data_IF_507847137094
#
_entry.id   IF_507847137094
#
_cell.length_a   1.000
_cell.length_b   1.000
_cell.length_c   1.000
_cell.angle_alpha   90.00
_cell.angle_beta   90.00
_cell.angle_gamma   90.00
#
_symmetry.space_group_name_H-M   'P 1'
#
loop_
_entity.id
_entity.type
_entity.pdbx_description
1 polymer ?
#
# COMPACT_ATOMS: atom_id res chain seq x y z
N UNK A 1 4.37 -5.52 19.39
CA UNK A 1 5.29 -4.76 18.35
C UNK A 1 6.33 -5.26 17.38
N UNK A 2 5.84 -5.03 16.22
CA UNK A 2 6.76 -5.93 15.20
C UNK A 2 8.36 -5.23 15.10
N UNK A 3 9.37 -6.14 15.28
CA UNK A 3 10.68 -5.34 15.36
C UNK A 3 10.93 -4.64 14.29
N UNK A 4 11.96 -3.94 14.52
CA UNK A 4 12.21 -2.67 13.54
C UNK A 4 13.78 -2.73 13.38
N UNK A 5 13.72 -3.28 12.44
CA UNK A 5 15.77 -2.47 11.43
C UNK A 5 15.61 -1.21 11.13
N UNK A 6 17.04 -1.02 11.30
CA UNK A 6 17.02 0.90 10.79
C UNK A 6 15.80 1.74 11.37
N UNK A 7 15.54 1.20 12.65
CA UNK A 7 14.84 2.29 13.48
C UNK A 7 13.32 2.36 13.04
N UNK A 8 12.92 1.72 12.23
CA UNK A 8 11.70 1.85 11.53
C UNK A 8 11.14 0.92 10.26
N UNK A 9 11.89 -0.22 9.65
CA UNK A 9 12.03 -0.91 8.65
C UNK A 9 11.47 -2.09 9.62
N UNK A 10 9.76 -2.53 9.09
CA UNK A 10 9.39 -3.86 9.70
C UNK A 10 8.94 -4.77 8.52
N UNK A 11 9.50 -6.07 8.37
CA UNK A 11 8.41 -7.12 7.28
C UNK A 11 6.36 -7.00 7.95
N UNK A 12 6.09 -6.33 6.32
CA UNK A 12 4.75 -6.55 6.26
C UNK A 12 3.95 -6.98 5.79
N UNK A 13 4.50 -7.78 5.35
CA UNK A 13 3.56 -8.46 3.92
C UNK A 13 4.33 -9.49 3.43
N UNK A 14 3.53 -11.38 4.00
CA UNK A 14 4.63 -11.74 3.28
C UNK A 14 3.42 -12.99 2.71
N UNK A 15 3.78 -13.11 1.06
CA UNK A 15 2.86 -13.96 0.14
C UNK A 15 3.85 -15.35 -0.29
N UNK A 16 3.16 -16.64 0.32
CA UNK A 16 3.94 -17.69 0.28
C UNK A 16 3.66 -18.29 -0.72
N UNK A 17 4.31 -19.14 -1.64
CA UNK A 17 3.90 -20.00 -2.73
C UNK A 17 2.22 -20.12 -3.35
N UNK A 18 2.06 -18.99 -4.12
CA UNK A 18 0.84 -19.38 -4.67
C UNK A 18 0.79 -20.27 -5.35
N UNK A 19 0.32 -21.52 -5.08
CA UNK A 19 -0.06 -22.40 -6.18
C UNK A 19 -1.69 -22.88 -6.09
N UNK A 20 -1.91 -22.46 -7.21
CA UNK A 20 -4.12 -23.03 -7.37
C UNK A 20 -4.47 -21.73 -8.19
N UNK A 21 -6.04 -22.17 -8.65
CA UNK A 21 -6.83 -21.36 -9.56
C UNK A 21 -7.54 -19.85 -8.65
N UNK A 22 -7.23 -20.40 -7.28
CA UNK A 22 -7.42 -19.10 -6.22
C UNK A 22 -6.64 -18.61 -6.28
N UNK A 23 -5.42 -18.65 -6.46
CA UNK A 23 -4.51 -18.00 -5.80
C UNK A 23 -4.08 -16.77 -6.54
N UNK A 24 -3.01 -15.79 -5.93
CA UNK A 24 -2.60 -14.55 -6.39
C UNK A 24 -1.62 -14.39 -7.58
N UNK A 25 -2.05 -13.74 -8.04
CA UNK A 25 -0.89 -13.43 -9.65
C UNK A 25 -0.62 -11.69 -9.66
N UNK A 26 0.58 -11.95 -8.57
CA UNK A 26 1.75 -10.63 -8.57
C UNK A 26 2.00 -10.25 -9.78
N UNK A 27 2.61 -10.89 -10.33
CA UNK A 27 3.07 -10.31 -11.83
C UNK A 27 2.10 -9.96 -12.74
N UNK A 28 0.74 -10.37 -12.97
CA UNK A 28 -0.50 -10.11 -13.55
C UNK A 28 -0.18 -10.87 -15.27
N UNK A 29 0.65 -12.00 -15.22
CA UNK A 29 0.99 -12.74 -16.27
C UNK A 29 -0.41 -13.60 -16.69
N UNK A 30 -1.19 -13.86 -16.14
CA UNK A 30 -2.51 -14.41 -15.56
C UNK A 30 -2.72 -15.87 -15.00
N UNK A 31 -1.10 -16.74 -14.34
CA UNK A 31 -1.58 -17.73 -13.88
C UNK A 31 -0.38 -17.34 -12.50
N UNK A 32 -1.41 -18.06 -11.15
CA UNK A 32 -0.31 -17.51 -9.80
C UNK A 32 0.29 -18.92 -9.77
N UNK A 33 1.22 -18.67 -9.27
CA UNK A 33 2.28 -19.60 -9.39
C UNK A 33 3.51 -19.48 -8.66
N UNK A 34 4.13 -20.16 -7.77
CA UNK A 34 5.17 -19.89 -6.80
C UNK A 34 6.46 -18.83 -7.33
N UNK A 35 5.97 -17.91 -8.29
CA UNK A 35 6.95 -17.17 -8.83
C UNK A 35 6.00 -15.62 -8.10
N UNK A 36 4.87 -15.95 -7.91
CA UNK A 36 3.89 -14.57 -7.52
C UNK A 36 4.47 -14.07 -5.98
N UNK A 37 5.37 -15.41 -5.34
CA UNK A 37 5.47 -14.90 -4.41
C UNK A 37 6.39 -13.38 -4.01
N UNK A 38 6.39 -12.73 -2.60
CA UNK A 38 6.81 -11.78 -2.39
C UNK A 38 6.86 -11.53 -0.83
N UNK A 39 7.54 -10.72 -0.02
CA UNK A 39 8.19 -9.96 1.01
C UNK A 39 7.85 -8.58 0.52
N UNK A 40 7.53 -8.00 2.15
CA UNK A 40 7.11 -6.42 1.99
C UNK A 40 7.63 -6.15 2.99
N UNK A 41 8.68 -4.95 2.99
CA UNK A 41 9.20 -4.57 4.01
C UNK A 41 7.87 -2.83 4.01
N UNK A 42 8.09 -2.18 5.07
CA UNK A 42 7.46 -0.61 5.32
C UNK A 42 7.65 -0.02 6.39
N UNK A 43 8.44 1.12 5.49
CA UNK A 43 8.89 2.16 6.86
C UNK A 43 7.75 2.40 7.97
N UNK A 44 7.78 2.07 9.48
CA UNK A 44 6.76 2.40 10.17
C UNK A 44 7.21 3.70 10.96
N UNK A 45 8.30 4.60 10.51
CA UNK A 45 9.04 5.79 11.34
C UNK A 45 8.07 7.12 10.69
N UNK A 46 8.17 8.43 11.36
CA UNK A 46 8.16 9.37 10.75
C UNK A 46 9.22 9.93 9.81
N UNK A 47 9.96 9.29 9.59
CA UNK A 47 11.47 9.84 8.85
C UNK A 47 11.88 8.72 7.52
N UNK A 48 12.01 9.42 6.26
CA UNK A 48 12.55 8.87 5.25
C UNK A 48 14.00 8.14 5.82
N UNK A 49 14.03 6.34 5.68
CA UNK A 49 14.80 5.71 5.88
C UNK A 49 16.11 5.28 4.21
N UNK A 50 17.08 5.35 4.42
CA UNK A 50 18.08 4.16 3.64
C UNK A 50 17.92 3.16 3.83
N UNK A 51 17.50 2.23 2.91
CA UNK A 51 17.24 0.56 3.10
C UNK A 51 18.40 0.47 2.24
N UNK A 52 19.27 0.53 1.29
CA UNK A 52 20.36 -0.16 0.57
C UNK A 52 21.19 -0.98 1.53
N UNK A 53 21.42 -2.00 0.60
CA UNK A 53 22.34 -2.89 1.43
C UNK A 53 21.46 -3.90 2.17
N UNK A 54 20.18 -3.72 2.66
CA UNK A 54 19.52 -4.96 3.32
C UNK A 54 19.35 -5.69 2.54
N UNK A 55 20.22 -7.32 3.11
CA UNK A 55 19.96 -8.76 2.67
C UNK A 55 18.87 -9.26 3.05
N UNK A 56 18.28 -10.12 2.04
CA UNK A 56 16.86 -10.87 1.72
C UNK A 56 17.76 -12.49 2.05
N UNK A 57 17.26 -13.10 3.58
CA UNK A 57 18.30 -14.63 3.75
C UNK A 57 17.21 -15.15 4.09
N UNK A 58 17.21 -16.62 3.53
CA UNK A 58 16.51 -17.94 3.56
C UNK A 58 17.22 -18.97 3.84
N UNK A 59 16.33 -20.27 4.84
CA UNK A 59 17.46 -21.19 4.94
C UNK A 59 17.57 -21.99 3.86
N UNK A 60 18.84 -22.70 3.74
CA UNK A 60 19.29 -23.35 2.47
C UNK A 60 19.14 -22.67 0.91
N UNK A 61 19.04 -21.67 0.97
CA UNK A 61 18.88 -20.54 -0.05
C UNK A 61 20.04 -19.38 -0.12
N UNK A 62 20.14 -19.29 1.14
CA UNK A 62 21.50 -17.95 1.56
C UNK A 62 20.69 -16.76 1.31
N UNK A 63 21.51 -15.74 0.75
CA UNK A 63 21.29 -14.49 0.62
C UNK A 63 20.94 -14.44 -1.07
N UNK A 64 19.59 -13.94 -1.15
CA UNK A 64 18.69 -14.14 -2.44
C UNK A 64 18.16 -13.00 -3.02
N UNK A 65 18.59 -11.98 -2.40
CA UNK A 65 18.04 -10.66 -2.56
C UNK A 65 18.79 -9.20 -1.83
N UNK A 66 19.48 -8.42 -2.24
CA UNK A 66 19.68 -7.38 -1.48
C UNK A 66 19.61 -6.14 -2.09
N UNK A 67 19.10 -5.11 -1.75
CA UNK A 67 18.38 -3.81 -1.65
C UNK A 67 19.23 -3.36 -2.11
N UNK A 68 19.38 -2.73 -3.44
CA UNK A 68 20.07 -1.76 -4.23
C UNK A 68 20.49 -0.50 -3.36
N UNK A 69 21.86 -0.25 -3.00
CA UNK A 69 22.16 0.78 -2.62
C UNK A 69 21.74 2.63 -2.92
N UNK A 70 21.43 3.19 -1.78
CA UNK A 70 20.56 4.58 -2.00
C UNK A 70 19.25 4.54 -2.29
N UNK A 71 18.90 3.21 -2.04
CA UNK A 71 16.97 3.22 -2.03
C UNK A 71 16.73 3.76 -0.30
N UNK A 72 16.09 4.89 -0.58
CA UNK A 72 15.02 5.73 0.30
C UNK A 72 13.56 4.90 0.44
N UNK A 73 13.17 4.55 1.16
CA UNK A 73 12.04 4.48 1.61
C UNK A 73 11.72 5.79 2.89
N UNK A 74 9.97 6.57 2.38
CA UNK A 74 9.66 8.07 3.01
C UNK A 74 8.74 6.97 3.76
N UNK A 75 7.94 7.50 5.22
CA UNK A 75 7.63 7.27 5.49
C UNK A 75 6.48 6.74 5.14
N UNK A 76 5.71 5.60 5.17
CA UNK A 76 4.32 4.22 5.51
C UNK A 76 4.71 4.12 3.91
N UNK A 77 5.90 4.07 3.01
CA UNK A 77 6.56 3.66 2.04
C UNK A 77 6.66 2.16 1.96
N UNK A 78 6.47 1.41 1.06
CA UNK A 78 6.93 0.21 1.33
C UNK A 78 7.61 -0.26 -0.04
N UNK A 79 8.73 -1.26 0.45
CA UNK A 79 9.58 -1.88 -0.42
C UNK A 79 9.43 -3.52 -0.83
N UNK A 80 8.64 -3.76 -1.95
CA UNK A 80 7.87 -5.13 -2.24
C UNK A 80 9.13 -6.23 -3.01
N UNK A 81 9.94 -7.08 -2.71
CA UNK A 81 10.12 -7.51 -4.07
C UNK A 81 9.76 -9.16 -3.68
N UNK A 82 9.01 -9.42 -5.13
CA UNK A 82 8.48 -10.26 -6.29
C UNK A 82 9.64 -10.96 -6.28
N UNK A 83 9.23 -12.07 -5.86
CA UNK A 83 10.25 -13.50 -6.59
C UNK A 83 10.67 -13.46 -7.80
N UNK A 84 9.70 -13.33 -8.62
CA UNK A 84 10.09 -13.81 -10.46
C UNK A 84 8.77 -13.05 -11.56
N UNK A 85 9.01 -12.54 -12.25
CA UNK A 85 8.13 -12.19 -13.02
C UNK A 85 8.41 -12.95 -14.73
N UNK A 86 6.69 -13.67 -14.98
CA UNK A 86 6.86 -14.33 -16.03
C UNK A 86 6.95 -13.38 -16.66
N UNK A 87 7.32 -14.29 -18.47
CA UNK A 87 7.06 -14.13 -19.62
C UNK A 87 5.41 -13.58 -19.83
N UNK A 88 4.97 -12.06 -19.90
CA UNK A 88 4.05 -11.53 -20.16
C UNK A 88 3.56 -10.50 -18.87
N UNK A 89 3.93 -11.19 -18.12
CA UNK A 89 3.70 -10.15 -16.80
C UNK A 89 4.56 -8.87 -16.25
N UNK A 90 4.50 -8.59 -15.33
CA UNK A 90 5.17 -7.36 -14.98
C UNK A 90 4.81 -7.22 -13.48
N UNK A 91 5.70 -6.48 -12.47
CA UNK A 91 5.64 -6.15 -11.36
C UNK A 91 4.54 -5.45 -10.85
N UNK A 92 3.76 -5.91 -9.59
CA UNK A 92 2.77 -5.11 -9.18
C UNK A 92 3.17 -3.73 -9.29
N UNK A 93 2.13 -2.75 -9.42
CA UNK A 93 1.94 -1.01 -9.69
C UNK A 93 1.93 -0.79 -7.43
N UNK A 94 3.27 -0.44 -7.58
CA UNK A 94 3.29 0.72 -6.01
C UNK A 94 2.44 2.02 -6.02
N UNK A 95 2.24 2.39 -4.81
CA UNK A 95 2.58 4.19 -4.53
C UNK A 95 3.55 4.75 -5.21
N UNK A 96 3.61 6.21 -5.32
CA UNK A 96 4.30 6.80 -5.66
C UNK A 96 6.03 6.60 -4.89
N UNK A 97 5.62 6.32 -3.54
CA UNK A 97 7.02 6.15 -2.83
C UNK A 97 7.09 4.96 -2.83
N UNK A 98 6.53 4.08 -3.41
CA UNK A 98 6.58 2.26 -3.22
C UNK A 98 7.56 1.96 -4.31
N UNK A 99 8.69 1.39 -3.15
CA UNK A 99 9.80 0.60 -4.48
C UNK A 99 9.44 -1.11 -4.67
N UNK A 100 8.79 -1.19 -5.99
CA UNK A 100 8.84 -3.08 -6.29
C UNK A 100 10.19 -3.58 -7.45
N UNK A 101 10.74 -4.50 -6.40
CA UNK A 101 11.46 -4.85 -7.50
C UNK A 101 11.34 -6.11 -7.21
N UNK A 102 11.94 -7.19 -8.65
CA UNK A 102 12.24 -8.32 -9.06
C UNK A 102 13.15 -9.05 -8.28
N UNK A 103 13.35 -10.15 -7.85
CA UNK A 103 14.35 -10.74 -7.25
C UNK A 103 15.44 -11.47 -8.44
N UNK A 104 14.87 -11.80 -9.25
CA UNK A 104 15.23 -12.85 -10.54
C UNK A 104 15.89 -13.78 -10.12
N UNK A 105 15.59 -14.62 -8.83
CA UNK A 105 15.78 -15.82 -8.44
C UNK A 105 15.20 -16.91 -8.61
N UNK A 106 15.71 -18.02 -9.50
CA UNK A 106 15.16 -19.30 -9.86
C UNK A 106 14.33 -19.76 -9.04
N UNK A 107 14.74 -20.30 -7.92
CA UNK A 107 14.37 -21.04 -7.24
C UNK A 107 13.03 -20.71 -6.17
N UNK A 108 12.48 -21.13 -5.98
CA UNK A 108 11.25 -20.91 -4.73
C UNK A 108 12.01 -20.78 -3.55
N UNK A 109 11.91 -19.14 -2.67
CA UNK A 109 12.49 -18.67 -1.87
C UNK A 109 11.60 -19.28 -0.32
N UNK A 110 10.41 -19.38 -0.54
CA UNK A 110 9.58 -19.14 0.64
C UNK A 110 8.44 -20.71 0.25
N UNK A 111 7.80 -21.16 1.16
CA UNK A 111 6.88 -22.50 1.24
C UNK A 111 5.79 -22.76 1.80
N UNK A 112 4.91 -22.74 1.62
CA UNK A 112 3.49 -22.79 2.08
C UNK A 112 3.45 -24.03 3.37
N UNK A 113 4.36 -24.60 3.73
CA UNK A 113 4.64 -25.83 4.84
C UNK A 113 5.35 -25.23 6.33
N UNK A 114 5.61 -23.93 6.02
CA UNK A 114 6.64 -23.00 7.29
C UNK A 114 7.47 -22.45 6.45
N UNK A 115 8.07 -21.37 7.25
CA UNK A 115 9.77 -20.48 6.79
C UNK A 115 10.16 -19.62 7.11
N UNK A 116 11.19 -19.53 7.28
CA UNK A 116 11.93 -18.26 7.97
C UNK A 116 12.30 -17.07 7.06
N UNK A 117 11.53 -15.84 7.33
CA UNK A 117 12.10 -14.72 6.61
C UNK A 117 13.05 -13.90 7.15
N UNK A 118 14.50 -13.76 6.67
CA UNK A 118 14.97 -13.10 7.45
C UNK A 118 15.86 -11.99 6.43
N UNK A 119 15.82 -10.30 7.35
CA UNK A 119 16.25 -9.35 7.00
C UNK A 119 17.08 -8.90 7.50
N UNK A 120 18.93 -8.76 7.17
CA UNK A 120 19.90 -8.69 7.24
C UNK A 120 20.72 -7.06 7.01
N UNK A 121 20.56 -6.32 8.33
CA UNK A 121 21.94 -5.09 7.62
C UNK A 121 23.31 -5.65 7.97
N UNK A 122 23.99 -5.45 6.92
CA UNK A 122 25.54 -5.82 6.84
C UNK A 122 26.19 -4.33 8.03
N UNK A 123 25.67 -3.07 7.49
CA UNK A 123 26.64 -2.35 7.97
C UNK A 123 26.26 -2.11 9.52
N UNK A 124 24.80 -2.15 10.25
CA UNK A 124 25.14 -2.48 11.93
C UNK A 124 25.37 -3.89 12.29
N UNK A 125 25.26 -5.11 11.25
CA UNK A 125 25.68 -6.48 11.78
C UNK A 125 24.36 -6.89 12.46
N UNK A 126 22.92 -6.63 12.17
CA UNK A 126 21.69 -6.80 12.72
C UNK A 126 20.78 -7.44 11.94
N UNK A 127 19.95 -8.05 12.10
CA UNK A 127 19.26 -8.57 11.73
C UNK A 127 17.66 -8.48 12.17
N UNK A 128 16.45 -8.75 11.59
CA UNK A 128 15.29 -8.90 12.33
C UNK A 128 14.61 -10.34 11.42
N UNK A 129 13.58 -11.24 11.86
CA UNK A 129 13.22 -12.51 11.67
C UNK A 129 11.60 -12.27 11.77
N UNK A 130 11.55 -12.96 10.83
CA UNK A 130 10.02 -13.56 11.09
C UNK A 130 9.39 -15.00 10.61
N UNK A 131 8.43 -15.87 10.92
CA UNK A 131 8.21 -16.96 10.99
C UNK A 131 7.05 -17.05 10.87
N UNK A 132 6.46 -18.29 10.01
CA UNK A 132 5.36 -18.56 9.98
C UNK A 132 4.43 -20.34 9.54
N UNK A 133 3.52 -20.13 9.49
CA UNK A 133 3.10 -21.90 9.52
C UNK A 133 3.43 -22.82 10.85
N UNK A 134 3.88 -22.04 12.13
CA UNK A 134 4.11 -22.59 13.10
C UNK A 134 5.58 -23.67 12.94
N UNK A 135 6.50 -23.28 11.72
CA UNK A 135 7.78 -23.32 12.10
C UNK A 135 8.43 -23.03 13.00
N UNK A 136 9.50 -23.87 12.95
CA UNK A 136 10.33 -23.55 14.27
C UNK A 136 11.39 -22.22 13.67
N UNK A 137 11.83 -21.65 14.75
CA UNK A 137 12.96 -20.65 14.29
C UNK A 137 14.28 -21.12 14.23
N UNK A 138 14.42 -20.57 13.03
CA UNK A 138 16.12 -21.04 12.69
C UNK A 138 17.02 -19.85 13.20
N UNK A 139 18.41 -20.09 13.40
CA UNK A 139 19.54 -19.48 13.99
C UNK A 139 20.40 -19.31 12.87
N UNK A 140 20.51 -18.17 12.29
CA UNK A 140 21.53 -17.82 11.15
C UNK A 140 22.72 -17.53 11.28
N UNK A 141 22.62 -17.32 12.71
CA UNK A 141 24.41 -17.13 12.62
C UNK A 141 25.24 -17.98 12.68
N UNK A 142 24.82 -19.19 13.47
CA UNK A 142 25.63 -20.78 14.05
C UNK A 142 24.28 -22.19 12.93
N UNK A 143 23.28 -21.44 12.46
CA UNK A 143 22.46 -22.65 11.91
C UNK A 143 22.89 -23.56 11.04
N UNK A 144 22.53 -24.48 10.17
CA UNK A 144 22.89 -25.24 9.11
C UNK A 144 21.82 -24.38 8.02
N UNK A 145 22.34 -24.10 6.91
CA UNK A 145 21.54 -23.40 5.96
C UNK A 145 21.37 -22.02 5.42
N UNK A 146 22.23 -20.95 6.25
CA UNK A 146 22.48 -19.70 6.31
C UNK A 146 23.79 -19.65 5.74
N UNK A 147 24.49 -20.55 4.49
CA UNK A 147 26.07 -19.97 3.78
C UNK A 147 26.23 -19.32 3.83
N UNK A 148 27.48 -17.68 4.59
CA UNK A 148 27.73 -16.80 4.21
C UNK A 148 27.16 -15.88 5.16
N UNK A 149 26.44 -16.07 5.96
CA UNK A 149 25.76 -14.93 6.88
C UNK A 149 26.69 -14.51 8.17
N UNK A 150 26.61 -13.74 8.12
CA UNK A 150 27.70 -13.11 9.09
C UNK A 150 27.35 -13.96 10.88
N UNK A 151 28.26 -14.37 11.13
CA UNK A 151 28.69 -15.14 12.48
C UNK A 151 28.82 -14.01 13.39
N UNK A 152 28.05 -13.38 13.82
CA UNK A 152 28.53 -12.08 14.45
C UNK A 152 27.03 -11.39 14.74
N UNK A 153 26.55 -11.46 13.69
CA UNK A 153 25.18 -10.20 13.65
C UNK A 153 24.20 -10.78 14.69
N UNK A 154 23.75 -9.83 15.55
CA UNK A 154 22.76 -9.75 17.03
C UNK A 154 21.17 -9.63 16.22
N UNK A 155 20.53 -10.58 16.67
CA UNK A 155 18.98 -10.38 16.49
C UNK A 155 18.52 -9.07 17.05
N UNK A 156 17.70 -7.83 16.51
CA UNK A 156 16.98 -7.02 17.07
C UNK A 156 15.50 -7.77 17.78
N UNK A 157 15.64 -7.63 18.58
CA UNK A 157 14.19 -7.89 19.70
C UNK A 157 13.98 -9.53 19.70
N UNK A 158 12.97 -10.49 18.69
CA UNK A 158 12.61 -11.47 19.20
C UNK A 158 11.98 -11.54 17.76
N UNK A 159 12.09 -13.10 17.08
CA UNK A 159 11.75 -13.53 16.03
C UNK A 159 9.60 -13.21 16.03
N UNK A 160 9.22 -12.56 14.92
CA UNK A 160 8.10 -11.97 14.80
C UNK A 160 7.03 -13.31 14.11
N UNK A 161 6.27 -13.87 14.97
CA UNK A 161 4.97 -15.05 13.97
C UNK A 161 3.96 -14.26 13.28
N UNK A 162 4.00 -14.60 12.15
CA UNK A 162 3.08 -14.18 10.95
C UNK A 162 1.76 -15.11 10.81
N UNK A 163 1.80 -15.84 11.85
CA UNK A 163 0.51 -16.91 11.86
C UNK A 163 0.16 -18.19 10.59
N UNK A 164 -0.64 -18.42 10.36
CA UNK A 164 -0.87 -19.41 9.57
C UNK A 164 -1.14 -18.87 7.68
N UNK A 165 -0.62 -19.22 7.13
CA UNK A 165 -0.64 -18.78 5.41
C UNK A 165 -2.21 -19.40 5.01
N UNK A 166 -2.91 -18.71 4.00
CA UNK A 166 -4.29 -19.11 3.81
C UNK A 166 -4.10 -19.45 2.13
N UNK A 167 -4.53 -20.13 1.41
CA UNK A 167 -4.48 -19.97 0.22
C UNK A 167 -5.46 -18.79 -0.64
N UNK A 168 -4.53 -18.06 -1.35
CA UNK A 168 -5.07 -17.18 -2.04
C UNK A 168 -5.07 -15.51 -1.19
N UNK A 169 -4.19 -15.77 -0.22
CA UNK A 169 -4.07 -14.46 0.71
C UNK A 169 -2.64 -14.42 1.15
N UNK A 170 -2.13 -13.45 2.13
CA UNK A 170 -0.76 -12.87 2.61
C UNK A 170 -0.66 -12.78 4.24
N UNK A 171 0.14 -13.31 4.20
CA UNK A 171 0.37 -12.73 6.17
C UNK A 171 0.68 -11.61 5.99
N UNK A 172 0.11 -10.52 7.09
CA UNK A 172 0.41 -8.79 6.77
C UNK A 172 0.40 -8.74 8.50
N UNK A 173 1.25 -7.66 8.63
CA UNK A 173 1.19 -6.99 10.13
C UNK A 173 0.55 -5.23 9.68
N UNK A 174 -0.41 -6.09 10.86
CA UNK A 174 -1.59 -4.79 11.48
C UNK A 174 -0.92 -3.29 11.12
N UNK A 175 -1.59 -2.07 10.91
CA UNK A 175 -1.41 -1.21 11.17
C UNK A 175 -0.51 -0.09 12.40
N UNK A 176 -1.16 -1.14 13.80
CA UNK A 176 -0.24 -0.95 14.78
C UNK A 176 1.17 -2.21 15.22
N UNK A 177 1.48 -2.67 14.20
CA UNK A 177 2.43 -3.32 14.31
C UNK A 177 2.60 -4.20 15.40
N UNK A 178 1.11 -4.68 15.85
CA UNK A 178 1.36 -5.32 16.72
C UNK A 178 0.10 -6.83 16.84
N UNK A 179 -0.35 -7.20 15.59
CA UNK A 179 -1.51 -7.79 14.98
C UNK A 179 -1.14 -8.52 13.71
N UNK A 180 -1.24 -9.77 13.69
CA UNK A 180 -0.45 -10.46 12.07
C UNK A 180 -1.73 -11.33 12.13
N UNK A 181 -2.45 -11.27 10.56
CA UNK A 181 -3.29 -11.95 9.61
C UNK A 181 -3.22 -12.02 8.95
N UNK A 182 -4.46 -13.07 8.04
CA UNK A 182 -4.39 -13.36 6.80
C UNK A 182 -5.18 -12.54 5.92
N UNK A 183 -4.89 -11.71 5.08
CA UNK A 183 -5.33 -10.68 4.12
C UNK A 183 -5.75 -10.51 2.30
N UNK A 184 -6.48 -10.55 1.58
CA UNK A 184 -6.05 -9.87 0.48
C UNK A 184 -4.68 -9.58 0.19
N UNK A 185 -4.04 -10.42 -0.75
CA UNK A 185 -2.42 -10.01 -1.10
C UNK A 185 -2.45 -8.45 -1.67
N UNK A 186 -1.88 -7.29 -0.72
CA UNK A 186 -1.90 -6.27 -1.22
C UNK A 186 -0.30 -5.77 -1.94
N UNK A 187 0.51 -6.18 -2.42
CA UNK A 187 1.73 -6.04 -3.05
C UNK A 187 2.05 -4.36 -3.07
N UNK A 188 2.87 -3.35 -2.59
CA UNK A 188 2.85 -2.16 -2.63
C UNK A 188 1.79 -1.08 -2.88
N UNK A 189 0.08 -1.51 -2.23
CA UNK A 189 -0.46 -1.00 -1.90
C UNK A 189 -1.23 -0.06 -0.42
N UNK A 190 -0.43 1.77 -0.85
CA UNK A 190 -1.41 2.14 0.06
C UNK A 190 -3.20 2.72 -0.30
N UNK A 191 -4.26 0.93 0.34
CA UNK A 191 -5.30 1.62 -0.39
C UNK A 191 -6.10 2.61 0.33
N UNK A 192 -5.88 3.79 -0.51
CA UNK A 192 -6.35 4.85 0.22
C UNK A 192 -7.56 5.27 -0.89
N UNK A 193 -8.44 4.51 -0.89
CA UNK A 193 -9.68 5.24 -2.02
C UNK A 193 -10.98 6.03 -1.37
N UNK A 194 -11.37 6.44 -1.98
CA UNK A 194 -13.19 6.94 -1.68
C UNK A 194 -14.27 6.45 -2.31
N UNK A 195 -15.01 5.74 -1.81
CA UNK A 195 -16.16 5.04 -2.74
C UNK A 195 -17.03 5.85 -3.25
N UNK A 196 -17.08 5.99 -4.70
CA UNK A 196 -18.53 6.23 -5.69
C UNK A 196 -19.20 7.05 -4.34
N UNK A 197 -20.15 8.19 -4.60
CA UNK A 197 -20.95 8.58 -3.91
C UNK A 197 -20.56 9.49 -2.71
N UNK A 198 -18.95 9.84 -2.76
CA UNK A 198 -18.74 10.38 -0.97
C UNK A 198 -18.20 11.83 -1.89
N UNK A 199 -18.16 12.78 -0.94
CA UNK A 199 -18.65 13.90 -1.30
C UNK A 199 -17.20 14.90 -0.78
N UNK A 200 -16.62 15.22 -1.49
CA UNK A 200 -15.41 16.58 -1.46
C UNK A 200 -15.85 17.45 -1.31
N UNK A 201 -15.22 18.30 -0.32
CA UNK A 201 -15.51 20.02 -0.30
C UNK A 201 -14.85 20.70 -1.64
N UNK A 202 -15.65 21.39 -1.83
CA UNK A 202 -14.86 21.98 -2.95
C UNK A 202 -15.48 23.75 -2.91
N UNK A 203 -14.23 24.85 -3.02
CA UNK A 203 -14.83 25.95 -3.04
C UNK A 203 -16.73 26.40 -3.42
N UNK A 204 -16.68 25.77 -4.46
CA UNK A 204 -18.75 26.14 -4.66
C UNK A 204 -19.79 25.27 -3.85
N UNK A 205 -18.89 24.20 -2.43
CA UNK A 205 -19.89 23.11 -1.97
C UNK A 205 -19.58 21.76 -2.09
N UNK A 206 -19.61 20.92 -1.57
CA UNK A 206 -19.40 19.70 -1.53
C UNK A 206 -19.66 18.77 -2.82
N UNK A 207 -19.32 18.68 -3.94
CA UNK A 207 -19.21 17.37 -4.93
C UNK A 207 -18.62 16.15 -5.23
N UNK A 208 -19.52 15.15 -5.77
CA UNK A 208 -19.10 13.91 -5.57
C UNK A 208 -17.78 13.51 -6.43
N UNK A 209 -16.97 12.42 -5.63
CA UNK A 209 -15.92 12.44 -5.90
C UNK A 209 -16.09 11.88 -7.14
N UNK A 210 -16.82 10.98 -8.01
CA UNK A 210 -17.13 10.35 -9.14
C UNK A 210 -17.15 12.03 -10.37
N UNK A 211 -17.33 13.13 -9.73
CA UNK A 211 -17.48 14.21 -11.07
C UNK A 211 -16.38 15.13 -11.09
N UNK A 212 -15.75 14.56 -9.73
CA UNK A 212 -14.08 15.52 -9.73
C UNK A 212 -13.26 15.05 -11.35
N UNK A 213 -13.05 16.31 -12.09
CA UNK A 213 -11.79 16.14 -12.87
C UNK A 213 -9.91 16.80 -12.22
N UNK A 214 -9.50 16.16 -13.21
CA UNK A 214 -8.29 17.61 -13.44
C UNK A 214 -8.39 18.87 -13.55
N UNK A 215 -7.81 19.38 -12.28
CA UNK A 215 -7.97 21.31 -12.70
C UNK A 215 -8.76 21.74 -11.69
N UNK A 216 -10.19 20.89 -11.16
CA UNK A 216 -11.19 20.91 -10.03
C UNK A 216 -9.96 21.45 -8.62
N UNK A 217 -11.01 22.34 -7.85
CA UNK A 217 -10.55 22.81 -6.35
C UNK A 217 -10.95 21.88 -5.95
N UNK A 218 -9.89 21.79 -4.48
CA UNK A 218 -10.89 21.04 -3.72
C UNK A 218 -10.40 22.02 -2.13
N UNK A 219 -11.09 21.75 -1.10
CA UNK A 219 -10.40 22.41 -0.13
C UNK A 219 -9.60 21.39 1.02
N UNK A 220 -8.40 22.10 0.91
CA UNK A 220 -7.60 21.28 1.91
C UNK A 220 -7.31 22.01 3.34
N UNK A 221 -6.94 21.04 4.28
CA UNK A 221 -7.22 21.82 5.36
C UNK A 221 -6.18 22.77 6.38
N UNK A 222 -4.50 22.95 5.28
CA UNK A 222 -3.64 23.84 5.80
C UNK A 222 -3.29 24.73 4.75
N UNK A 223 -3.10 24.38 3.23
CA UNK A 223 -3.36 25.07 2.36
C UNK A 223 -4.48 25.33 1.94
N UNK A 224 -5.68 25.64 2.26
CA UNK A 224 -6.68 26.38 0.97
C UNK A 224 -7.34 25.68 0.11
N UNK A 225 -7.39 26.40 -0.94
CA UNK A 225 -7.82 25.43 -2.47
C UNK A 225 -6.37 25.02 -3.05
N UNK A 226 -6.89 23.58 -3.49
CA UNK A 226 -5.96 23.31 -4.26
C UNK A 226 -6.25 22.30 -5.20
N UNK A 227 -5.75 22.44 -6.40
CA UNK A 227 -6.05 21.89 -7.86
C UNK A 227 -5.71 20.26 -8.16
N UNK A 228 -6.87 19.72 -8.01
CA UNK A 228 -6.27 18.41 -8.19
C UNK A 228 -5.95 17.88 -9.74
N UNK A 229 -4.32 17.07 -9.69
CA UNK A 229 -3.45 16.87 -10.68
C UNK A 229 -3.97 15.80 -11.28
N UNK A 230 -4.41 14.49 -10.86
CA UNK A 230 -5.03 13.21 -11.30
C UNK A 230 -6.35 12.63 -10.59
N UNK A 231 -7.08 11.85 -11.35
CA UNK A 231 -8.18 11.21 -10.87
C UNK A 231 -7.94 9.87 -11.31
N UNK A 232 -7.76 8.81 -10.44
CA UNK A 232 -8.30 7.03 -10.64
C UNK A 232 -9.17 6.71 -10.08
N UNK A 233 -9.78 5.64 -11.16
CA UNK A 233 -10.93 4.79 -10.59
C UNK A 233 -10.99 3.84 -11.17
N UNK A 234 -11.50 2.64 -10.23
CA UNK A 234 -11.16 1.59 -10.56
C UNK A 234 -12.98 0.74 -9.93
N UNK A 235 -13.45 0.30 -11.09
CA UNK A 235 -14.80 -0.53 -10.47
C UNK A 235 -14.82 -1.54 -9.94
N UNK A 236 -15.71 -2.14 -8.67
CA UNK A 236 -15.85 -3.22 -7.67
C UNK A 236 -17.02 -3.66 -7.63
N UNK A 237 -17.29 -5.08 -8.14
CA UNK A 237 -18.21 -5.73 -8.56
C UNK A 237 -19.26 -6.54 -7.11
N UNK A 238 -20.05 -6.89 -7.08
CA UNK A 238 -20.47 -7.76 -5.98
C UNK A 238 -19.91 -9.65 -5.89
N UNK A 239 -19.46 -9.53 -7.27
CA UNK A 239 -18.93 -10.84 -7.43
C UNK A 239 -17.36 -10.72 -6.80
N UNK A 240 -16.70 -9.41 -7.50
CA UNK A 240 -15.07 -9.70 -6.19
C UNK A 240 -15.66 -9.42 -5.06
N UNK A 241 -16.51 -8.42 -4.32
CA UNK A 241 -16.88 -8.72 -3.15
C UNK A 241 -17.24 -10.23 -2.41
N UNK A 242 -17.63 -11.09 -2.96
CA UNK A 242 -17.84 -12.34 -2.60
C UNK A 242 -16.97 -13.33 -2.84
N UNK A 243 -15.74 -13.20 -3.78
CA UNK A 243 -14.62 -13.94 -3.74
C UNK A 243 -13.50 -13.59 -2.93
N UNK A 244 -13.91 -11.92 -2.67
CA UNK A 244 -12.66 -10.98 -1.77
C UNK A 244 -13.20 -9.68 -0.91
N UNK A 245 -13.60 -10.40 0.15
CA UNK A 245 -14.68 -9.69 1.19
C UNK A 245 -13.56 -8.51 1.84
N UNK A 246 -12.85 -8.42 1.72
CA UNK A 246 -11.57 -7.47 1.95
C UNK A 246 -11.84 -5.78 1.10
N UNK A 247 -11.79 -6.18 -0.29
CA UNK A 247 -12.41 -5.40 -0.95
C UNK A 247 -13.43 -4.40 -0.57
N UNK A 248 -14.51 -4.90 0.01
CA UNK A 248 -15.69 -3.97 0.72
C UNK A 248 -15.19 -2.89 1.83
N UNK A 249 -15.61 -1.90 1.48
CA UNK A 249 -15.42 -0.72 2.24
C UNK A 249 -16.07 -0.99 3.65
N UNK A 250 -15.22 0.16 4.41
CA UNK A 250 -15.68 0.71 5.90
C UNK A 250 -16.64 2.02 5.99
N UNK A 251 -17.68 1.73 6.45
CA UNK A 251 -18.89 2.21 6.29
C UNK A 251 -18.75 3.20 7.76
N UNK A 252 -18.65 4.41 8.00
CA UNK A 252 -18.81 5.47 9.03
C UNK A 252 -19.77 5.92 8.83
N UNK A 253 -21.17 6.50 9.56
CA UNK A 253 -22.00 6.91 9.92
C UNK A 253 -21.83 8.03 10.25
N UNK A 254 -23.27 8.89 9.67
CA UNK A 254 -23.13 9.90 10.21
C UNK A 254 -22.82 10.41 11.47
N UNK A 255 -22.00 11.05 11.97
CA UNK A 255 -21.75 11.48 13.24
C UNK A 255 -21.05 10.43 14.58
N UNK A 256 -20.50 9.45 13.60
CA UNK A 256 -19.63 8.48 14.56
C UNK A 256 -18.69 8.47 14.93
N UNK A 257 -17.90 9.83 14.50
CA UNK A 257 -16.79 10.21 15.28
C UNK A 257 -16.45 11.39 15.65
N UNK A 258 -17.67 11.54 16.04
CA UNK A 258 -18.12 13.00 16.53
C UNK A 258 -19.30 14.21 16.16
N UNK A 259 -19.49 15.16 16.88
CA UNK A 259 -20.84 15.67 16.16
C UNK A 259 -20.73 16.46 14.72
N UNK A 260 -21.34 16.01 14.10
CA UNK A 260 -20.99 16.39 12.71
C UNK A 260 -19.55 15.73 11.85
N UNK A 261 -19.46 14.83 12.21
CA UNK A 261 -17.95 13.75 11.69
C UNK A 261 -18.21 12.44 11.35
N UNK A 262 -18.53 11.55 10.08
CA UNK A 262 -18.77 12.57 9.04
C UNK A 262 -20.18 13.07 9.04
N UNK A 263 -20.57 14.52 8.42
CA UNK A 263 -21.76 14.96 8.35
C UNK A 263 -23.27 13.79 7.29
N UNK A 264 -22.47 13.34 6.50
CA UNK A 264 -23.16 11.95 6.43
C UNK A 264 -22.64 10.43 5.99
N UNK A 265 -23.16 9.58 6.19
CA UNK A 265 -22.75 8.20 5.77
C UNK A 265 -21.55 8.11 4.88
N UNK A 266 -20.14 7.86 4.86
CA UNK A 266 -19.08 8.18 4.41
C UNK A 266 -18.40 6.31 4.49
N UNK A 267 -18.34 6.05 3.10
CA UNK A 267 -17.59 4.89 2.30
C UNK A 267 -15.91 5.02 1.78
N UNK A 268 -15.07 4.45 3.09
CA UNK A 268 -13.76 4.65 2.69
C UNK A 268 -12.91 3.34 2.20
N UNK A 269 -12.36 2.89 1.74
CA UNK A 269 -11.02 1.48 2.09
C UNK A 269 -10.49 1.03 3.34
N UNK A 270 -10.30 0.38 3.28
CA UNK A 270 -10.05 0.20 4.95
C UNK A 270 -8.92 0.52 5.30
N UNK A 271 -7.80 0.99 4.89
CA UNK A 271 -6.64 1.58 5.19
C UNK A 271 -6.75 3.28 5.09
N UNK A 272 -7.36 3.90 4.54
CA UNK A 272 -7.88 5.10 4.53
C UNK A 272 -7.64 5.94 5.76
N UNK A 273 -6.91 6.84 5.51
CA UNK A 273 -6.37 7.65 7.16
C UNK A 273 -7.21 8.42 7.22
N UNK A 274 -8.14 8.98 8.27
CA UNK A 274 -9.27 10.07 8.99
C UNK A 274 -8.74 10.54 10.13
N UNK A 275 -8.71 11.88 10.29
CA UNK A 275 -8.64 12.60 11.08
C UNK A 275 -9.36 12.64 12.28
N UNK A 276 -9.41 11.50 13.24
CA UNK A 276 -10.26 11.90 14.39
C UNK A 276 -9.69 11.75 15.93
N UNK A 277 -10.59 11.66 16.74
CA UNK A 277 -10.40 11.65 18.28
C UNK A 277 -9.71 10.49 19.11
N UNK A 278 -9.20 10.11 19.80
CA UNK A 278 -8.68 9.17 20.55
C UNK A 278 -9.97 8.89 21.57
N UNK A 279 -10.31 7.45 22.13
CA UNK A 279 -11.02 7.69 23.39
C UNK A 279 -10.10 7.89 24.52
N UNK A 280 -10.14 8.25 25.47
CA UNK A 280 -9.23 8.30 26.38
C UNK A 280 -8.03 9.12 26.68
N UNK A 281 -7.77 9.85 25.36
CA UNK A 281 -6.80 11.05 24.88
C UNK A 281 -7.14 12.00 26.05
N UNK A 282 -5.76 12.66 27.09
CA UNK A 282 -6.40 13.52 28.14
C UNK A 282 -5.59 15.11 27.38
N UNK A 283 -5.45 15.00 26.41
CA UNK A 283 -5.27 15.84 25.52
C UNK A 283 -6.14 16.45 24.51
N UNK A 284 -6.73 17.68 24.52
CA UNK A 284 -7.40 18.63 23.56
C UNK A 284 -6.64 18.91 22.44
N UNK A 285 -5.72 18.22 21.65
CA UNK A 285 -4.98 19.25 20.87
C UNK A 285 -4.22 17.59 19.82
N UNK A 286 -3.94 15.95 20.13
CA UNK A 286 -3.33 15.41 19.01
C UNK A 286 -5.15 14.59 18.64
N UNK A 287 -5.07 15.27 17.23
CA UNK A 287 -5.89 14.77 16.12
C UNK A 287 -4.77 14.02 15.40
N UNK A 288 -4.62 12.50 15.37
CA UNK A 288 -4.03 11.36 14.54
C UNK A 288 -5.06 10.93 13.23
N UNK A 289 -3.89 11.06 12.08
CA UNK A 289 -4.36 9.89 11.15
C UNK A 289 -4.74 8.79 11.41
N UNK A 290 -5.53 7.78 11.28
CA UNK A 290 -6.18 6.92 12.42
C UNK A 290 -6.61 6.17 10.94
N UNK A 291 -6.08 4.98 10.17
CA UNK A 291 -6.75 3.82 9.40
C UNK A 291 -8.17 3.99 9.81
N UNK A 292 -9.37 3.57 8.71
CA UNK A 292 -10.64 3.28 9.09
C UNK A 292 -10.98 2.36 9.96
N UNK A 293 -10.30 1.10 9.34
CA UNK A 293 -10.18 -0.18 9.74
C UNK A 293 -9.80 -0.73 11.52
N UNK A 294 -9.04 1.06 11.61
CA UNK A 294 -9.00 0.65 12.88
C UNK A 294 -9.81 1.24 14.53
N UNK A 295 -11.16 1.65 12.95
CA UNK A 295 -12.07 2.39 14.39
C UNK A 295 -13.14 1.10 13.69
N UNK A 296 -13.04 0.05 13.80
CA UNK A 296 -14.34 -1.26 13.62
C UNK A 296 -14.62 -1.66 15.49
N UNK A 297 -15.29 -1.57 15.37
CA UNK A 297 -16.56 -2.11 16.81
C UNK A 297 -16.76 -0.67 17.29
N UNK A 298 -16.32 0.72 17.02
CA UNK A 298 -17.01 1.87 17.47
C UNK A 298 -18.50 1.84 16.75
N UNK A 299 -19.44 2.23 17.70
CA UNK A 299 -21.11 2.84 17.31
C UNK A 299 -20.79 3.37 15.59
N UNK A 300 -21.29 2.74 14.70
CA UNK A 300 -21.66 3.50 13.55
C UNK A 300 -20.63 3.25 12.58
N UNK A 301 -19.45 2.49 13.34
CA UNK A 301 -18.36 2.11 12.22
C UNK A 301 -18.58 0.62 11.78
N UNK A 302 -18.76 0.26 10.71
CA UNK A 302 -19.21 -1.18 10.04
C UNK A 302 -18.71 -1.64 8.61
N UNK A 303 -18.09 -2.85 8.41
CA UNK A 303 -17.77 -3.07 7.15
C UNK A 303 -18.93 -2.98 6.35
N UNK A 304 -19.26 -2.57 4.79
CA UNK A 304 -20.25 -2.48 4.36
C UNK A 304 -20.18 -3.71 3.67
N UNK A 305 -21.57 -4.59 4.14
CA UNK A 305 -21.79 -6.09 3.96
C UNK A 305 -23.11 -5.98 2.62
N UNK A 306 -23.28 -4.32 2.32
CA UNK A 306 -24.38 -4.63 1.06
C UNK A 306 -24.53 -5.39 -0.10
N UNK A 307 -23.12 -5.48 -0.43
CA UNK A 307 -22.42 -6.50 -1.35
C UNK A 307 -23.26 -5.68 -2.87
N UNK A 308 -23.64 -4.23 -2.51
CA UNK A 308 -23.56 -3.33 -3.72
C UNK A 308 -22.55 -3.13 -4.92
N UNK A 309 -22.22 -3.07 -5.72
CA UNK A 309 -21.22 -2.89 -6.80
C UNK A 309 -21.20 -1.18 -6.75
N UNK A 310 -20.03 -1.19 -6.55
CA UNK A 310 -19.09 0.53 -6.39
C UNK A 310 -18.13 0.92 -7.24
N UNK A 311 -17.30 2.00 -7.61
CA UNK A 311 -16.34 2.64 -7.34
C UNK A 311 -15.58 2.90 -7.02
N UNK A 312 -14.05 2.11 -6.56
CA UNK A 312 -13.06 3.08 -5.76
C UNK A 312 -12.54 4.66 -6.98
N UNK A 313 -12.34 5.28 -5.87
CA UNK A 313 -11.81 6.91 -6.81
C UNK A 313 -10.50 7.17 -5.87
N UNK A 314 -9.61 7.40 -6.82
CA UNK A 314 -8.49 8.16 -6.02
C UNK A 314 -8.39 10.08 -6.54
N UNK A 315 -7.55 10.68 -6.03
CA UNK A 315 -7.59 11.83 -6.59
C UNK A 315 -6.02 12.30 -5.65
N UNK A 316 -5.04 12.94 -6.52
CA UNK A 316 -3.98 13.36 -6.13
C UNK A 316 -3.64 15.19 -6.64
N UNK A 317 -3.31 15.43 -5.64
CA UNK A 317 -2.82 17.13 -5.77
C UNK A 317 -1.36 17.50 -6.09
N UNK A 318 -1.03 18.04 -6.04
CA UNK A 318 0.62 19.04 -6.29
C UNK A 318 1.28 18.27 -5.02
N UNK A 319 0.50 18.31 -3.83
CA UNK A 319 1.35 17.25 -2.95
C UNK A 319 0.28 16.77 -2.47
N UNK A 320 0.66 15.88 -1.40
CA UNK A 320 -0.13 15.22 0.00
C UNK A 320 -0.60 16.22 0.73
N UNK A 321 -2.10 16.18 0.96
CA UNK A 321 -2.70 17.07 1.62
C UNK A 321 -4.19 16.22 2.50
N UNK A 322 -4.26 17.21 3.40
CA UNK A 322 -5.77 16.04 4.35
C UNK A 322 -6.74 17.59 3.71
N UNK A 323 -7.76 16.47 3.39
CA UNK A 323 -9.25 17.74 2.53
C UNK A 323 -10.21 16.87 3.43
N UNK A 324 -11.32 17.38 3.12
CA UNK A 324 -12.27 16.94 3.79
C UNK A 324 -13.62 16.15 2.50
N UNK A 325 -13.80 14.98 3.16
CA UNK A 325 -15.22 14.37 2.76
C UNK A 325 -15.94 13.77 3.69
N UNK A 326 -17.26 14.32 3.38
CA UNK A 326 -18.55 14.01 4.09
C UNK A 326 -18.50 15.46 5.04
N UNK A 327 -17.53 16.30 4.92
CA UNK A 327 -16.99 16.99 6.08
C UNK A 327 -15.53 16.35 7.24
N UNK A 328 -15.52 15.07 7.39
CA UNK A 328 -14.33 14.47 7.92
C UNK A 328 -13.25 14.73 7.21
N UNK A 329 -11.90 15.10 7.77
CA UNK A 329 -10.82 15.23 7.12
C UNK A 329 -10.01 14.12 7.02
N UNK A 330 -9.85 13.65 5.78
CA UNK A 330 -9.28 12.66 4.91
C UNK A 330 -8.11 13.55 3.91
N UNK A 331 -7.14 12.31 3.97
CA UNK A 331 -5.85 12.09 3.39
C UNK A 331 -6.29 11.98 1.67
N UNK A 332 -5.28 12.56 0.86
CA UNK A 332 -5.26 12.34 -0.19
C UNK A 332 -3.81 11.54 -0.90
N UNK A 333 -4.28 10.64 -2.11
CA UNK A 333 -3.24 10.61 -3.06
C UNK A 333 -1.94 11.42 -3.16
N UNK A 334 -0.61 11.62 -3.10
CA UNK A 334 0.57 11.84 -3.43
C UNK A 334 0.75 11.60 -5.23
N UNK A 335 0.63 12.56 -6.02
CA UNK A 335 1.63 12.56 -6.77
C UNK A 335 2.35 14.17 -7.53
N UNK A 336 3.21 14.11 -8.00
CA UNK A 336 3.50 15.27 -9.04
C UNK A 336 5.18 15.42 -8.57
N UNK A 337 5.81 16.45 -9.86
CA UNK A 337 7.70 17.19 -10.09
C UNK A 337 8.62 15.84 -9.22
N UNK A 338 8.75 15.62 -8.44
CA UNK A 338 9.39 13.69 -8.05
C UNK A 338 9.24 12.85 -8.77
N UNK A 339 8.18 12.82 -9.64
CA UNK A 339 7.67 11.57 -10.58
C UNK A 339 8.21 11.51 -11.46
N UNK A 340 9.04 13.04 -11.90
CA UNK A 340 9.56 13.31 -13.72
C UNK A 340 11.27 13.11 -13.26
N UNK A 341 11.79 12.43 -12.16
CA UNK A 341 12.94 12.29 -11.43
C UNK A 341 13.36 10.52 -11.60
N UNK A 342 12.18 10.00 -11.24
CA UNK A 342 11.58 8.87 -10.47
C UNK A 342 11.09 7.97 -11.65
N UNK A 343 10.59 8.56 -12.65
CA UNK A 343 9.95 7.54 -13.40
C UNK A 343 11.04 6.48 -14.56
N UNK A 344 11.26 5.36 -14.37
CA UNK A 344 11.90 4.81 -15.38
C UNK A 344 11.43 4.18 -17.12
N UNK A 345 12.34 4.68 -18.24
CA UNK A 345 11.89 4.56 -19.74
C UNK A 345 10.73 4.12 -19.46
N UNK A 346 10.73 2.79 -19.26
CA UNK A 346 9.47 1.48 -19.80
C UNK A 346 7.89 2.61 -19.55
N UNK A 347 8.35 2.74 -18.09
CA UNK A 347 6.79 3.17 -17.54
C UNK A 347 6.84 4.86 -18.18
N UNK A 348 7.60 5.34 -18.89
CA UNK A 348 7.71 6.47 -20.21
C UNK A 348 6.57 6.17 -21.26
N UNK A 349 7.26 4.91 -21.73
CA UNK A 349 6.68 4.39 -22.66
C UNK A 349 5.56 3.64 -22.50
N UNK A 350 4.96 3.11 -21.80
CA UNK A 350 3.79 2.72 -21.01
C UNK A 350 2.81 3.83 -21.33
N UNK A 351 2.76 5.06 -20.28
CA UNK A 351 2.33 6.17 -20.58
C UNK A 351 1.96 6.69 -22.05
N UNK A 352 3.09 6.97 -22.87
CA UNK A 352 3.09 7.16 -24.19
C UNK A 352 2.04 5.96 -25.23
N UNK A 353 2.22 5.16 -24.69
CA UNK A 353 1.37 3.98 -25.41
C UNK A 353 -0.03 3.74 -25.00
N UNK A 354 -0.76 4.32 -23.66
CA UNK A 354 -2.21 4.37 -23.13
C UNK A 354 -2.42 5.88 -23.59
N UNK A 355 -1.52 6.90 -23.69
CA UNK A 355 -2.67 8.08 -23.58
C UNK A 355 -1.34 8.82 -24.63
N UNK A 356 -1.55 8.72 -26.30
CA UNK A 356 -0.53 8.87 -27.17
C UNK A 356 -0.40 10.44 -27.48
N UNK A 357 -1.65 11.06 -26.87
CA UNK A 357 -1.78 12.67 -27.76
C UNK A 357 -1.44 13.43 -26.21
N UNK A 358 -1.18 12.99 -25.25
CA UNK A 358 -0.94 13.54 -23.94
C UNK A 358 1.08 14.23 -23.81
N UNK A 359 0.56 15.16 -24.73
CA UNK A 359 2.51 16.29 -24.89
C UNK A 359 3.08 16.14 -22.85
N UNK A 360 3.49 14.85 -22.31
CA UNK A 360 3.87 14.86 -21.66
C UNK A 360 5.41 15.58 -21.17
N UNK A 361 5.75 15.78 -22.44
CA UNK A 361 7.26 16.62 -23.26
C UNK A 361 7.39 17.80 -22.99
N UNK A 362 6.05 18.60 -22.97
CA UNK A 362 6.03 20.37 -23.61
C UNK A 362 6.74 21.10 -22.84
N UNK A 363 7.65 21.87 -23.16
CA UNK A 363 8.05 22.93 -22.17
C UNK A 363 7.21 24.34 -22.76
N UNK A 364 5.82 24.09 -22.02
CA UNK A 364 4.93 25.41 -22.70
C UNK A 364 4.03 25.97 -21.30
N UNK A 365 3.57 26.94 -21.06
CA UNK A 365 3.32 27.56 -20.62
C UNK A 365 2.13 27.38 -20.20
N UNK A 366 1.15 27.39 -18.72
CA UNK A 366 0.37 27.12 -17.96
C UNK A 366 -0.98 27.56 -18.58
N UNK A 367 -1.35 28.39 -19.74
CA UNK A 367 -2.18 29.16 -20.31
C UNK A 367 -2.81 28.61 -20.98
N UNK A 368 -2.89 27.24 -22.08
CA UNK A 368 -2.98 26.27 -23.17
C UNK A 368 -3.65 24.95 -22.93
N UNK A 369 -4.56 24.00 -22.23
CA UNK A 369 -4.66 23.07 -21.54
C UNK A 369 -6.24 23.00 -21.90
N UNK A 370 -6.75 22.77 -23.44
CA UNK A 370 -7.79 22.52 -23.88
C UNK A 370 -7.90 21.03 -24.07
N UNK A 371 -9.06 20.28 -23.95
CA UNK A 371 -9.15 18.60 -24.11
C UNK A 371 -9.81 18.49 -25.54
N UNK A 372 -9.15 17.45 -25.17
CA UNK A 372 -9.24 16.22 -26.84
C UNK A 372 -9.13 14.95 -26.40
N UNK A 373 -10.28 14.49 -25.85
CA UNK A 373 -10.67 12.93 -25.56
C UNK A 373 -12.45 13.37 -25.16
N UNK A 374 -13.43 13.63 -25.89
CA UNK A 374 -14.87 13.20 -26.27
C UNK A 374 -14.94 12.89 -26.98
N UNK A 375 -15.59 11.02 -26.99
CA UNK A 375 -16.79 10.73 -28.34
C UNK A 375 -17.76 11.04 -28.01
N UNK A 376 -18.67 11.02 -28.54
CA UNK A 376 -19.92 11.50 -28.86
C UNK A 376 -21.19 11.42 -27.71
N UNK A 377 -21.80 12.85 -27.48
CA UNK A 377 -22.89 12.64 -26.45
C UNK A 377 -24.01 12.16 -27.58
N UNK A 378 -24.53 11.21 -26.76
CA UNK A 378 -26.27 10.53 -27.69
C UNK A 378 -26.99 11.56 -26.70
N UNK A 379 -27.36 12.53 -27.41
CA UNK A 379 -28.76 13.32 -27.13
C UNK A 379 -29.30 14.05 -25.72
#
# INVERSE_FOLDING_TARGET
MAEQIRGGIVISEILADPNGINNFDTDGDGTARGGDEFIELRNDSDGAIDIGGLEFWDRGRGGWYTVPDGTILQPDATFTVVRDVAAGGSLPSGGPNDVVAESGFGQNVINNNGDNVVIYDPDADEYIQALFNGDAEDDPVGGPGYAGFSATATQIGVTDDFGSDVDGQSMQLGPGGNEYFTGTPTPAAENICFCSGARILTPTGPRLIETLGVGDLVITRDRGMCAIRWVGRRDITWRDQLAQPSLRPILIRAGALGPDAPQFDLRLSPQHRVVCRLPGGASLHSHGLIAVVSLLGRPGVEIDESGASFSYHHIALDRHEVIFAEGLPTETLLFGKQARETLGADQMAELERIFPDLDITGEQPADELVPTAYGPIVH
#
